data_IF_477408375863
#
_entry.id   IF_477408375863
#
_cell.length_a   1.000
_cell.length_b   1.000
_cell.length_c   1.000
_cell.angle_alpha   90.00
_cell.angle_beta   90.00
_cell.angle_gamma   90.00
#
_symmetry.space_group_name_H-M   'P 1'
#
loop_
_entity.id
_entity.type
_entity.pdbx_description
1 polymer ?
#
# COMPACT_ATOMS: atom_id res chain seq x y z
N UNK A 1 20.15 34.33 9.06
CA UNK A 1 18.35 34.39 9.14
C UNK A 1 18.23 33.06 9.81
N UNK A 2 17.48 32.98 10.60
CA UNK A 2 16.97 31.93 11.21
C UNK A 2 15.80 31.11 10.83
N UNK A 3 15.78 30.41 10.53
CA UNK A 3 14.43 29.21 10.16
C UNK A 3 14.07 28.16 11.03
N UNK A 4 12.90 28.73 11.68
CA UNK A 4 12.25 28.11 12.45
C UNK A 4 11.91 26.72 12.08
N UNK A 5 12.74 25.80 12.60
CA UNK A 5 12.19 24.47 12.42
C UNK A 5 11.12 24.18 13.35
N UNK A 6 9.90 24.05 12.17
CA UNK A 6 8.68 23.34 13.42
C UNK A 6 8.86 22.03 13.84
N UNK A 7 9.62 21.74 15.06
CA UNK A 7 9.16 20.25 15.58
C UNK A 7 8.15 20.13 15.92
N UNK A 8 7.34 19.26 15.26
CA UNK A 8 6.05 18.45 15.26
C UNK A 8 5.27 18.33 16.64
N UNK A 9 5.05 18.92 17.71
CA UNK A 9 4.23 19.05 18.80
C UNK A 9 3.30 18.14 18.26
N UNK A 10 4.03 16.42 19.05
CA UNK A 10 2.96 15.43 18.93
C UNK A 10 1.62 16.03 19.69
N UNK A 11 -0.02 16.17 19.18
CA UNK A 11 -1.19 16.41 19.97
C UNK A 11 -1.36 15.31 19.88
N UNK A 12 -1.17 14.45 21.02
CA UNK A 12 -1.90 13.45 21.29
C UNK A 12 -3.52 14.10 22.40
N UNK A 13 -4.43 13.61 21.55
CA UNK A 13 -6.03 13.74 21.95
C UNK A 13 -6.48 12.76 22.47
N UNK A 14 -6.51 12.31 24.08
CA UNK A 14 -7.59 11.22 24.59
C UNK A 14 -8.82 11.56 24.81
N UNK A 15 -9.76 11.02 23.95
CA UNK A 15 -11.18 11.22 24.29
C UNK A 15 -11.67 10.15 24.71
N UNK A 16 -11.70 10.67 25.99
CA UNK A 16 -12.66 9.68 27.12
C UNK A 16 -13.60 10.30 27.11
N UNK A 17 -14.77 9.42 27.08
CA UNK A 17 -16.46 9.12 26.85
C UNK A 17 -16.87 8.71 28.29
N UNK A 18 -17.44 9.17 29.05
CA UNK A 18 -18.12 8.99 29.94
C UNK A 18 -19.29 8.23 29.74
N UNK A 19 -19.43 6.67 30.18
CA UNK A 19 -20.57 6.05 30.17
C UNK A 19 -20.92 6.64 31.98
N UNK A 20 -22.12 7.27 31.13
CA UNK A 20 -23.24 8.19 32.38
C UNK A 20 -24.77 7.81 32.56
N UNK A 21 -25.34 6.84 32.79
CA UNK A 21 -26.42 6.33 32.90
C UNK A 21 -28.09 7.00 32.91
N UNK A 22 -28.71 6.86 32.19
CA UNK A 22 -30.02 6.55 32.16
C UNK A 22 -31.28 7.54 32.67
N UNK A 23 -32.56 7.76 32.62
CA UNK A 23 -33.87 8.11 32.19
C UNK A 23 -33.84 9.77 31.81
N UNK A 24 -34.34 9.92 30.90
CA UNK A 24 -35.37 10.64 29.54
C UNK A 24 -35.93 10.01 28.78
N UNK A 25 -36.88 10.71 28.50
CA UNK A 25 -37.66 10.31 27.68
C UNK A 25 -37.41 10.18 25.99
N UNK A 26 -37.87 9.22 25.07
CA UNK A 26 -37.53 8.60 23.53
C UNK A 26 -37.28 9.54 22.78
N UNK A 27 -38.12 11.02 23.20
CA UNK A 27 -37.63 12.35 22.33
C UNK A 27 -36.58 13.12 22.64
N UNK A 28 -35.93 12.95 23.65
CA UNK A 28 -34.61 13.44 24.36
C UNK A 28 -33.41 12.62 24.10
N UNK A 29 -33.79 11.39 24.20
CA UNK A 29 -32.48 10.13 23.75
C UNK A 29 -32.17 10.63 22.23
N UNK A 30 -33.31 10.52 21.03
CA UNK A 30 -33.14 10.79 19.75
C UNK A 30 -32.66 11.82 19.62
N UNK A 31 -32.67 13.01 20.23
CA UNK A 31 -32.10 14.59 19.83
C UNK A 31 -30.84 14.38 20.32
N UNK A 32 -30.14 13.65 21.69
CA UNK A 32 -29.12 13.48 21.96
C UNK A 32 -28.13 12.37 20.80
N UNK A 33 -28.43 11.42 20.55
CA UNK A 33 -27.73 10.22 19.48
C UNK A 33 -27.86 11.53 18.17
N UNK A 34 -28.42 12.25 17.90
CA UNK A 34 -28.65 13.24 16.80
C UNK A 34 -27.61 14.40 16.92
N UNK A 35 -27.43 14.77 18.09
CA UNK A 35 -26.51 15.82 18.27
C UNK A 35 -25.33 14.78 18.44
N UNK A 36 -24.86 13.49 19.04
CA UNK A 36 -23.34 12.84 18.82
C UNK A 36 -23.18 12.45 17.54
N UNK A 37 -24.22 12.33 16.54
CA UNK A 37 -23.74 11.81 14.95
C UNK A 37 -23.47 13.20 14.64
N UNK A 38 -24.14 14.21 14.63
CA UNK A 38 -23.59 15.42 14.20
C UNK A 38 -22.02 15.74 14.14
N UNK A 39 -21.99 15.10 15.90
CA UNK A 39 -20.54 16.19 16.18
C UNK A 39 -19.26 14.30 15.22
N UNK A 40 -19.79 13.65 15.48
CA UNK A 40 -19.26 12.30 14.87
C UNK A 40 -18.47 12.74 13.52
N UNK A 41 -19.90 13.16 12.63
CA UNK A 41 -19.82 13.33 11.13
C UNK A 41 -18.75 14.58 10.96
N UNK A 42 -18.40 15.46 12.19
CA UNK A 42 -17.60 16.35 11.88
C UNK A 42 -16.04 16.26 12.41
N UNK A 43 -15.97 15.36 13.28
CA UNK A 43 -14.87 14.83 13.78
C UNK A 43 -14.10 13.93 12.36
N UNK A 44 -15.10 13.33 11.74
CA UNK A 44 -14.47 12.50 10.84
C UNK A 44 -14.19 13.64 9.25
N UNK A 45 -14.79 14.38 9.19
CA UNK A 45 -14.27 15.47 8.29
C UNK A 45 -12.51 15.89 8.58
N UNK A 46 -12.71 16.71 10.18
CA UNK A 46 -11.41 16.78 10.86
C UNK A 46 -10.31 15.69 10.89
N UNK A 47 -10.46 14.42 11.01
CA UNK A 47 -9.93 13.31 10.76
C UNK A 47 -9.39 12.89 9.56
N UNK A 48 -10.21 13.08 8.29
CA UNK A 48 -9.69 12.69 7.38
C UNK A 48 -9.27 13.97 7.01
N UNK A 49 -8.98 15.57 7.06
CA UNK A 49 -7.94 16.50 6.64
C UNK A 49 -6.95 16.27 7.34
N UNK A 50 -6.65 15.64 8.83
CA UNK A 50 -5.17 15.62 9.30
C UNK A 50 -4.91 14.22 8.56
N UNK A 51 -5.51 13.49 7.91
CA UNK A 51 -5.44 12.10 7.45
C UNK A 51 -4.37 12.47 5.83
N UNK A 52 -5.26 12.97 5.31
CA UNK A 52 -4.64 13.62 3.54
C UNK A 52 -3.87 14.66 3.47
N UNK A 53 -3.65 15.44 4.92
CA UNK A 53 -2.16 16.28 4.98
C UNK A 53 -1.06 16.03 5.16
N UNK A 54 -1.25 14.67 6.30
CA UNK A 54 -0.05 13.95 6.79
C UNK A 54 0.33 13.07 5.73
N UNK A 55 -0.14 12.68 4.84
CA UNK A 55 -0.36 11.93 3.62
C UNK A 55 0.67 12.39 2.27
N UNK A 56 -0.01 13.86 2.12
CA UNK A 56 0.76 14.75 1.65
C UNK A 56 2.33 15.15 1.85
N UNK A 57 2.14 15.53 2.89
CA UNK A 57 3.52 15.46 4.10
C UNK A 57 4.47 14.54 3.77
N UNK A 58 3.69 13.23 4.03
CA UNK A 58 5.05 11.74 3.62
C UNK A 58 5.02 12.22 1.93
N UNK A 59 4.39 12.32 1.45
CA UNK A 59 4.57 11.90 -0.14
C UNK A 59 5.93 13.02 -0.16
N UNK A 60 5.70 14.18 -0.25
CA UNK A 60 6.48 15.23 -0.36
C UNK A 60 8.01 14.54 0.31
N UNK A 61 7.98 14.58 1.71
CA UNK A 61 9.65 14.24 2.22
C UNK A 61 9.96 13.04 1.62
N UNK A 62 9.04 11.67 1.08
CA UNK A 62 10.28 10.49 0.36
C UNK A 62 10.37 10.94 -1.21
N UNK A 63 9.72 12.64 -1.78
CA UNK A 63 10.08 12.71 -2.44
C UNK A 63 11.59 13.80 -2.56
N UNK A 64 11.46 14.03 -1.76
CA UNK A 64 12.89 14.72 -1.54
C UNK A 64 13.91 13.73 -0.90
N UNK A 65 13.56 12.67 0.03
CA UNK A 65 14.14 11.49 0.16
C UNK A 65 14.97 11.08 -1.15
N UNK A 66 14.03 10.69 -1.72
CA UNK A 66 14.86 9.97 -3.20
C UNK A 66 15.90 10.77 -3.84
N UNK A 67 15.44 12.23 -4.13
CA UNK A 67 16.63 13.21 -4.78
C UNK A 67 17.77 13.54 -3.85
N UNK A 68 17.84 13.27 -2.15
CA UNK A 68 18.87 13.52 -1.43
C UNK A 68 19.75 11.79 -1.99
N UNK A 69 19.14 10.77 -1.42
CA UNK A 69 19.48 9.47 -1.95
C UNK A 69 19.28 8.94 -3.12
N UNK A 70 19.59 9.37 -4.47
CA UNK A 70 18.72 8.69 -5.59
C UNK A 70 19.46 7.36 -6.05
N UNK A 71 20.59 7.24 -5.13
CA UNK A 71 21.39 5.55 -5.46
C UNK A 71 20.59 5.09 -4.77
N UNK A 72 21.30 5.18 -3.35
CA UNK A 72 19.94 4.27 -2.69
C UNK A 72 18.79 3.67 -2.67
N UNK A 73 17.76 4.66 -3.16
CA UNK A 73 16.07 4.34 -3.77
C UNK A 73 16.55 3.64 -4.77
N UNK A 74 16.94 4.18 -5.67
CA UNK A 74 16.77 3.09 -6.67
C UNK A 74 17.11 1.53 -6.51
N UNK A 75 18.52 1.54 -5.61
CA UNK A 75 19.09 -0.09 -5.70
C UNK A 75 18.00 -0.59 -4.70
N UNK A 76 17.51 0.02 -4.12
CA UNK A 76 16.37 -0.62 -3.22
C UNK A 76 15.47 -1.26 -4.25
N UNK A 77 14.82 -0.18 -4.47
CA UNK A 77 13.70 -0.26 -5.66
C UNK A 77 14.09 -1.87 -6.67
N UNK A 78 15.45 -1.61 -6.98
CA UNK A 78 15.95 -2.95 -7.83
C UNK A 78 16.06 -3.93 -7.08
N UNK A 79 15.96 -4.08 -5.77
CA UNK A 79 16.85 -5.31 -4.80
C UNK A 79 15.24 -5.76 -4.78
N UNK A 80 14.17 -5.02 -4.42
CA UNK A 80 12.78 -5.66 -4.42
C UNK A 80 12.03 -6.21 -5.46
N UNK A 81 12.31 -5.79 -6.78
CA UNK A 81 12.39 -6.35 -7.93
C UNK A 81 12.81 -7.74 -8.52
N UNK A 82 14.09 -7.62 -8.27
CA UNK A 82 14.57 -8.69 -8.17
C UNK A 82 14.27 -9.75 -7.49
N UNK A 83 13.77 -9.59 -6.06
CA UNK A 83 13.23 -10.76 -4.97
C UNK A 83 11.96 -11.13 -5.59
N UNK A 84 10.90 -10.24 -6.06
CA UNK A 84 9.75 -10.37 -6.67
C UNK A 84 9.94 -11.50 -8.01
N UNK A 85 10.73 -11.10 -8.55
CA UNK A 85 11.19 -12.23 -9.87
C UNK A 85 11.72 -13.83 -8.93
N UNK A 86 12.65 -14.06 -8.12
CA UNK A 86 12.82 -14.84 -7.69
C UNK A 86 11.62 -15.22 -6.93
N UNK A 87 10.89 -15.11 -6.10
CA UNK A 87 9.80 -15.23 -5.63
C UNK A 87 8.75 -16.15 -6.36
N UNK A 88 8.70 -15.06 -8.64
CA UNK A 88 7.43 -16.45 -8.99
C UNK A 88 8.24 -17.76 -9.40
N UNK A 89 9.36 -18.17 -9.14
CA UNK A 89 10.04 -19.39 -9.12
C UNK A 89 9.20 -20.28 -8.14
N UNK A 90 9.03 -19.78 -6.79
CA UNK A 90 8.58 -20.46 -6.13
C UNK A 90 7.15 -22.19 -6.38
N UNK A 91 6.80 -21.89 -6.97
CA UNK A 91 5.86 -22.89 -7.39
C UNK A 91 6.19 -24.01 -8.00
N UNK A 92 7.43 -24.09 -8.27
CA UNK A 92 8.38 -25.20 -8.44
C UNK A 92 9.01 -25.98 -7.92
N UNK A 93 9.22 -25.17 -6.46
CA UNK A 93 10.00 -25.64 -5.19
C UNK A 93 8.71 -26.33 -4.34
N UNK A 94 9.54 -27.23 -3.26
CA UNK A 94 9.04 -27.31 -2.02
C UNK A 94 9.88 -26.42 -1.17
N UNK A 95 9.80 -26.03 0.00
CA UNK A 95 10.31 -25.31 1.13
C UNK A 95 11.10 -24.19 0.28
N UNK A 96 10.65 -23.11 -0.26
CA UNK A 96 10.78 -21.76 -1.87
C UNK A 96 11.84 -21.44 -0.62
N UNK A 97 11.36 -20.37 0.66
CA UNK A 97 11.89 -19.38 1.06
C UNK A 97 12.80 -20.51 2.81
N UNK A 98 13.00 -21.89 2.86
CA UNK A 98 13.56 -22.17 3.70
C UNK A 98 14.64 -22.43 3.25
N UNK A 99 15.52 -23.10 4.28
CA UNK A 99 17.16 -23.63 4.45
C UNK A 99 17.45 -24.41 3.27
N UNK A 100 16.20 -25.50 3.04
CA UNK A 100 16.45 -26.97 2.20
C UNK A 100 15.15 -26.78 0.90
N UNK A 101 15.57 -25.61 -0.04
CA UNK A 101 14.37 -25.96 -1.14
C UNK A 101 14.97 -26.68 -2.05
N UNK A 102 13.90 -27.51 -2.47
CA UNK A 102 14.03 -28.29 -3.13
C UNK A 102 12.90 -28.52 -4.32
N UNK A 103 13.32 -28.99 -5.33
CA UNK A 103 12.60 -28.41 -6.99
C UNK A 103 11.89 -29.99 -6.72
N UNK A 104 10.27 -29.32 -7.45
CA UNK A 104 9.20 -30.51 -7.44
C UNK A 104 9.26 -31.76 -8.43
N UNK A 105 10.22 -31.04 -9.67
CA UNK A 105 10.41 -32.16 -10.50
C UNK A 105 11.86 -32.71 -10.47
N UNK A 106 11.82 -33.99 -10.94
CA UNK A 106 13.45 -34.48 -11.37
C UNK A 106 13.99 -33.62 -12.22
N UNK A 107 15.21 -33.14 -11.92
CA UNK A 107 16.23 -32.82 -12.54
C UNK A 107 16.52 -33.46 -14.11
N UNK A 108 16.66 -33.44 -14.60
CA UNK A 108 17.11 -34.08 -16.42
C UNK A 108 18.48 -33.43 -16.36
N UNK A 109 19.18 -32.34 -15.76
CA UNK A 109 20.33 -31.90 -16.27
C UNK A 109 21.12 -32.17 -14.74
N UNK A 110 21.94 -32.75 -14.11
CA UNK A 110 22.59 -33.31 -13.11
C UNK A 110 23.70 -32.80 -12.75
N UNK A 111 23.92 -31.65 -13.85
CA UNK A 111 25.55 -30.62 -13.88
C UNK A 111 24.62 -28.92 -13.27
N UNK A 112 23.38 -28.88 -13.14
CA UNK A 112 23.31 -27.93 -12.64
C UNK A 112 22.10 -28.27 -11.37
N UNK A 113 22.76 -27.82 -10.09
CA UNK A 113 22.92 -27.96 -8.74
C UNK A 113 21.71 -27.39 -8.52
N UNK A 114 20.48 -26.93 -8.66
CA UNK A 114 19.33 -26.53 -9.02
C UNK A 114 18.75 -25.56 -7.07
N UNK A 115 18.97 -26.71 -6.66
CA UNK A 115 18.66 -26.49 -4.96
C UNK A 115 19.82 -25.79 -4.22
N UNK A 116 21.02 -26.23 -4.56
CA UNK A 116 21.96 -25.56 -3.88
C UNK A 116 22.25 -23.78 -4.51
N UNK A 117 21.66 -23.90 -5.75
CA UNK A 117 21.55 -22.19 -6.13
C UNK A 117 20.53 -21.30 -5.45
N UNK A 118 18.81 -22.17 -5.46
CA UNK A 118 17.92 -21.67 -4.73
C UNK A 118 18.59 -21.54 -3.06
N UNK A 119 19.32 -22.34 -2.75
CA UNK A 119 19.29 -21.80 -1.17
C UNK A 119 20.38 -21.01 -1.24
N UNK A 120 21.48 -20.79 -1.96
CA UNK A 120 22.06 -19.26 -1.81
C UNK A 120 21.55 -18.60 -2.49
N UNK A 121 20.57 -18.11 -3.56
CA UNK A 121 19.48 -17.01 -3.45
C UNK A 121 19.14 -16.50 -2.36
N UNK A 122 18.36 -17.97 -1.50
CA UNK A 122 17.25 -17.49 -0.26
C UNK A 122 18.27 -16.40 0.94
N UNK A 123 19.67 -17.18 1.12
CA UNK A 123 20.84 -15.90 1.81
C UNK A 123 20.78 -14.95 1.57
N UNK A 124 21.46 -14.41 -0.10
CA UNK A 124 21.35 -13.38 -0.36
C UNK A 124 19.79 -12.69 -0.66
N UNK A 125 18.79 -12.73 -0.66
CA UNK A 125 17.59 -12.36 -0.36
C UNK A 125 17.11 -12.20 0.98
N UNK A 126 18.08 -12.75 2.18
CA UNK A 126 17.78 -12.33 3.58
C UNK A 126 18.56 -11.67 3.90
N UNK A 127 19.96 -11.37 3.16
CA UNK A 127 20.84 -10.15 3.21
C UNK A 127 20.20 -8.96 2.59
N UNK A 128 19.95 -9.08 1.60
CA UNK A 128 18.86 -7.67 0.79
C UNK A 128 17.68 -7.23 1.61
N UNK A 129 17.46 -8.26 2.68
CA UNK A 129 15.86 -7.10 3.60
C UNK A 129 15.75 -6.65 4.60
N UNK A 130 17.43 -6.56 5.08
CA UNK A 130 17.88 -5.85 6.00
C UNK A 130 18.37 -4.15 5.02
N UNK A 131 18.47 -4.19 3.65
CA UNK A 131 19.09 -2.75 2.79
C UNK A 131 17.60 -2.80 2.52
N UNK A 132 17.01 -3.06 2.46
CA UNK A 132 15.40 -2.35 2.04
C UNK A 132 14.19 -1.80 2.81
N UNK A 133 15.07 -1.61 3.85
CA UNK A 133 14.41 -0.46 5.04
C UNK A 133 14.93 0.86 4.32
N UNK A 134 14.47 1.70 4.80
CA UNK A 134 14.65 2.91 4.25
C UNK A 134 15.51 3.58 5.50
N UNK A 135 15.61 3.50 6.62
CA UNK A 135 16.66 3.92 7.40
C UNK A 135 18.26 3.10 6.94
N UNK A 136 18.45 2.00 6.08
CA UNK A 136 19.59 1.60 5.55
C UNK A 136 20.17 2.95 4.17
N UNK A 137 18.79 2.97 3.59
CA UNK A 137 19.41 3.88 2.19
C UNK A 137 20.55 4.67 2.10
N UNK A 138 21.47 5.56 3.68
CA UNK A 138 22.07 5.91 3.58
C UNK A 138 23.21 4.99 3.02
N UNK A 139 23.27 3.93 3.85
CA UNK A 139 24.30 2.87 3.72
C UNK A 139 24.77 1.93 2.09
N UNK A 140 23.80 2.88 1.11
CA UNK A 140 24.07 1.74 -0.13
C UNK A 140 24.54 3.32 -0.68
N UNK A 141 26.05 3.10 -1.14
CA UNK A 141 27.07 3.61 -1.69
C UNK A 141 27.27 2.48 -2.82
N UNK A 142 28.24 2.98 -3.44
CA UNK A 142 28.72 2.68 -4.87
C UNK A 142 29.31 1.29 -5.59
N UNK A 143 30.33 1.01 -4.03
CA UNK A 143 30.15 -0.53 -3.70
C UNK A 143 29.13 -1.41 -3.43
N UNK A 144 28.29 -0.98 -2.76
CA UNK A 144 27.13 -1.53 -2.34
C UNK A 144 26.38 -2.18 -3.55
N UNK A 145 25.91 -0.96 -3.77
CA UNK A 145 24.96 -1.22 -5.71
C UNK A 145 25.98 -2.16 -6.54
N UNK A 146 27.26 -1.94 -6.22
CA UNK A 146 27.46 -3.20 -7.02
C UNK A 146 28.19 -4.53 -6.88
N UNK A 147 28.27 -4.65 -5.28
CA UNK A 147 28.20 -5.91 -5.03
C UNK A 147 26.11 -6.29 -5.37
N UNK A 148 25.32 -5.88 -4.93
CA UNK A 148 23.97 -6.58 -5.39
C UNK A 148 23.52 -6.36 -7.06
N UNK A 149 24.41 -5.34 -8.07
CA UNK A 149 24.75 -6.01 -9.30
C UNK A 149 25.49 -7.37 -9.50
N UNK A 150 25.92 -7.67 -8.99
CA UNK A 150 26.68 -8.85 -9.42
C UNK A 150 25.90 -10.16 -8.76
N UNK A 151 25.18 -10.05 -7.47
CA UNK A 151 24.23 -10.75 -6.96
C UNK A 151 23.19 -10.68 -7.90
N UNK A 152 22.70 -9.76 -8.23
CA UNK A 152 21.26 -10.23 -9.44
C UNK A 152 21.94 -10.52 -10.58
N UNK A 153 23.50 -10.38 -10.85
CA UNK A 153 23.88 -11.83 -11.78
C UNK A 153 23.71 -13.39 -11.39
N UNK A 154 24.16 -13.23 -10.50
CA UNK A 154 23.95 -14.62 -9.83
C UNK A 154 22.73 -15.27 -9.87
N UNK A 155 21.42 -14.15 -9.72
CA UNK A 155 19.79 -14.45 -9.60
C UNK A 155 19.32 -15.03 -11.04
N UNK A 156 20.09 -13.90 -12.30
CA UNK A 156 19.72 -14.16 -13.50
C UNK A 156 20.48 -15.68 -14.19
N UNK A 157 21.58 -15.94 -13.41
CA UNK A 157 22.14 -17.38 -13.67
C UNK A 157 21.05 -18.90 -13.50
N UNK A 158 20.78 -18.13 -12.24
CA UNK A 158 19.52 -19.05 -11.34
C UNK A 158 18.25 -19.58 -12.05
N UNK A 159 17.41 -18.17 -13.04
CA UNK A 159 16.40 -18.17 -13.57
C UNK A 159 16.78 -19.13 -14.84
N UNK A 160 18.20 -18.83 -15.19
CA UNK A 160 18.61 -19.49 -16.50
C UNK A 160 18.65 -20.60 -16.76
N UNK A 161 18.87 -21.25 -15.79
CA UNK A 161 19.17 -22.72 -15.79
C UNK A 161 17.80 -23.62 -15.06
N UNK A 162 17.10 -22.73 -14.12
CA UNK A 162 15.49 -23.68 -14.11
C UNK A 162 14.72 -23.86 -15.39
N UNK A 163 15.10 -22.71 -16.51
CA UNK A 163 14.50 -22.17 -17.50
C UNK A 163 14.78 -23.40 -18.43
N UNK A 164 16.17 -23.77 -17.84
CA UNK A 164 16.56 -25.08 -19.11
C UNK A 164 16.50 -26.41 -18.36
N UNK A 165 15.83 -26.40 -17.27
CA UNK A 165 15.59 -27.85 -16.38
C UNK A 165 14.14 -28.18 -16.91
N UNK A 166 13.20 -26.62 -16.99
CA UNK A 166 11.94 -26.99 -17.24
C UNK A 166 11.95 -27.10 -19.23
N UNK A 167 12.91 -26.63 -19.36
CA UNK A 167 12.65 -27.24 -20.90
C UNK A 167 12.93 -28.50 -21.31
N UNK A 168 13.82 -28.64 -20.51
CA UNK A 168 13.89 -30.48 -20.92
C UNK A 168 13.29 -31.71 -20.32
N UNK A 169 11.99 -31.12 -19.48
CA UNK A 169 10.84 -31.65 -19.24
C UNK A 169 10.56 -32.71 -20.07
N UNK A 170 10.12 -34.29 -20.24
CA UNK A 170 9.11 -34.45 -20.76
C UNK A 170 7.68 -35.10 -20.25
N UNK A 171 7.05 -35.62 -20.23
CA UNK A 171 6.05 -36.20 -19.67
C UNK A 171 6.56 -37.70 -19.64
N UNK A 172 7.48 -38.14 -19.89
CA UNK A 172 7.68 -39.85 -19.75
C UNK A 172 8.97 -39.62 -18.41
N UNK A 173 9.73 -38.49 -18.71
CA UNK A 173 11.00 -38.52 -17.37
C UNK A 173 10.65 -37.65 -16.33
N UNK A 174 9.72 -36.62 -15.91
CA UNK A 174 9.19 -35.99 -15.14
C UNK A 174 7.45 -36.42 -14.37
N UNK A 175 6.92 -37.46 -14.81
CA UNK A 175 5.72 -37.83 -14.38
C UNK A 175 4.73 -37.06 -14.40
N UNK A 176 4.75 -35.50 -15.05
CA UNK A 176 4.09 -34.53 -15.64
C UNK A 176 3.37 -34.43 -16.69
N UNK A 177 1.93 -34.21 -16.84
CA UNK A 177 1.27 -34.00 -18.15
C UNK A 177 2.11 -32.42 -18.94
N UNK A 178 1.95 -32.66 -20.05
CA UNK A 178 2.68 -31.84 -21.20
C UNK A 178 1.56 -29.99 -20.91
N UNK A 179 0.32 -29.85 -20.48
CA UNK A 179 -0.17 -29.52 -20.00
C UNK A 179 0.60 -28.34 -18.65
N UNK A 180 1.12 -29.60 -17.82
CA UNK A 180 2.02 -29.35 -16.69
C UNK A 180 3.00 -27.84 -16.78
N UNK A 181 3.55 -29.10 -17.78
CA UNK A 181 5.22 -28.48 -18.32
C UNK A 181 4.85 -27.14 -18.90
N UNK A 182 4.19 -26.99 -19.83
CA UNK A 182 3.90 -25.73 -20.10
C UNK A 182 3.31 -24.55 -19.58
N UNK A 183 2.52 -25.06 -18.37
CA UNK A 183 2.26 -24.30 -17.32
C UNK A 183 3.55 -24.10 -16.59
N UNK A 184 4.80 -24.49 -16.40
CA UNK A 184 5.61 -24.24 -15.88
C UNK A 184 6.41 -23.27 -16.71
N UNK A 185 6.39 -23.37 -17.96
CA UNK A 185 7.11 -22.44 -18.89
C UNK A 185 6.85 -20.98 -19.04
N UNK A 186 4.61 -21.23 -18.76
CA UNK A 186 4.46 -20.03 -18.88
C UNK A 186 4.54 -19.02 -17.65
N UNK A 187 4.73 -19.72 -16.76
CA UNK A 187 5.08 -19.10 -15.13
C UNK A 187 6.26 -18.63 -14.82
N UNK A 188 7.35 -19.46 -15.18
CA UNK A 188 8.88 -18.55 -15.08
C UNK A 188 9.36 -17.58 -15.64
N UNK A 189 9.70 -16.81 -14.36
CA UNK A 189 10.10 -15.39 -14.75
C UNK A 189 10.27 -14.84 -16.56
N UNK A 190 10.73 -14.30 -17.00
CA UNK A 190 11.61 -14.00 -17.85
C UNK A 190 12.71 -13.17 -17.63
N UNK A 191 14.21 -13.60 -18.61
CA UNK A 191 14.95 -13.51 -18.46
C UNK A 191 15.44 -12.02 -19.01
N UNK A 192 14.23 -11.51 -19.60
CA UNK A 192 13.89 -9.42 -20.01
C UNK A 192 13.77 -9.22 -18.37
N UNK A 193 12.70 -9.66 -17.56
CA UNK A 193 12.58 -8.87 -16.57
C UNK A 193 13.82 -8.65 -15.05
N UNK A 194 14.79 -9.78 -15.48
CA UNK A 194 15.91 -9.67 -14.13
C UNK A 194 16.99 -8.93 -15.30
N UNK A 195 17.11 -8.63 -16.51
CA UNK A 195 17.94 -7.91 -17.58
C UNK A 195 17.27 -6.29 -17.36
N UNK A 196 16.34 -5.82 -17.39
CA UNK A 196 15.70 -4.71 -17.13
C UNK A 196 16.19 -4.32 -15.60
N UNK A 197 16.15 -5.02 -14.38
CA UNK A 197 16.69 -4.85 -13.22
C UNK A 197 18.38 -4.32 -13.18
N UNK A 198 19.01 -5.47 -13.94
CA UNK A 198 20.70 -5.10 -14.14
C UNK A 198 20.44 -4.01 -14.95
N UNK A 199 20.39 -3.47 -16.10
CA UNK A 199 20.23 -2.33 -16.75
C UNK A 199 19.93 -1.15 -15.88
N UNK A 200 18.93 -1.09 -14.88
CA UNK A 200 18.21 0.02 -14.06
C UNK A 200 19.81 -0.07 -13.21
N UNK A 201 20.50 -0.87 -12.58
CA UNK A 201 21.32 -0.76 -11.69
C UNK A 201 22.56 -0.16 -12.24
N UNK A 202 22.59 -0.77 -13.52
CA UNK A 202 24.13 0.10 -14.33
C UNK A 202 23.52 1.16 -14.16
N UNK A 203 22.89 1.56 -14.50
CA UNK A 203 22.45 2.92 -15.24
C UNK A 203 22.48 3.95 -13.44
N UNK A 204 21.55 3.38 -12.93
CA UNK A 204 21.97 4.35 -11.18
C UNK A 204 23.31 4.24 -10.76
N UNK A 205 23.93 3.47 -10.81
CA UNK A 205 25.56 3.65 -10.66
C UNK A 205 26.02 4.75 -11.57
N UNK A 206 25.87 4.61 -12.84
CA UNK A 206 26.79 6.16 -13.79
C UNK A 206 26.00 7.12 -13.58
N UNK A 207 24.58 7.52 -12.84
CA UNK A 207 24.10 8.28 -13.05
C UNK A 207 24.56 9.29 -11.57
N UNK A 208 25.18 8.25 -10.12
CA UNK A 208 25.48 9.07 -8.90
C UNK A 208 27.00 9.06 -9.56
N UNK A 209 27.64 8.57 -10.36
CA UNK A 209 29.64 8.60 -10.41
C UNK A 209 29.26 10.27 -11.12
N UNK A 210 28.47 10.23 -12.22
CA UNK A 210 28.14 11.44 -13.30
C UNK A 210 27.69 12.67 -12.44
N UNK A 211 26.96 12.41 -11.50
CA UNK A 211 26.97 13.82 -10.24
C UNK A 211 27.85 13.76 -9.24
N UNK A 212 28.26 13.31 -9.14
CA UNK A 212 30.06 13.38 -8.33
C UNK A 212 30.94 14.03 -8.53
N UNK A 213 31.21 13.89 -10.09
CA UNK A 213 31.91 14.17 -11.13
C UNK A 213 31.56 15.94 -11.56
N UNK A 214 30.51 15.85 -11.64
CA UNK A 214 29.94 17.31 -11.66
C UNK A 214 29.91 18.30 -10.63
N UNK A 215 29.35 17.74 -9.30
CA UNK A 215 29.32 18.56 -8.35
C UNK A 215 30.74 19.05 -7.84
N UNK A 216 31.77 18.36 -7.87
CA UNK A 216 32.94 18.58 -8.49
C UNK A 216 33.47 19.82 -8.77
N UNK A 217 33.06 20.00 -9.63
CA UNK A 217 32.77 21.53 -10.65
C UNK A 217 32.25 22.58 -10.37
N UNK A 218 31.13 22.59 -9.91
CA UNK A 218 30.28 23.23 -9.37
C UNK A 218 30.62 23.91 -7.61
N UNK A 219 30.95 24.74 -7.41
CA UNK A 219 31.45 25.41 -5.18
C UNK A 219 30.77 26.42 -5.58
N UNK A 220 29.17 26.47 -6.17
CA UNK A 220 28.38 27.31 -5.77
C UNK A 220 26.95 27.10 -5.48
N UNK A 221 26.18 26.34 -5.43
CA UNK A 221 25.07 26.25 -4.92
C UNK A 221 24.94 25.54 -3.30
N UNK A 222 24.29 26.21 -2.90
CA UNK A 222 23.67 25.47 -1.65
C UNK A 222 23.04 24.29 -1.47
N UNK A 223 23.84 23.70 -0.27
CA UNK A 223 23.04 22.04 -0.64
C UNK A 223 21.52 22.13 -0.60
N UNK A 224 21.39 21.03 -1.44
CA UNK A 224 19.63 21.05 -1.30
C UNK A 224 18.97 20.54 0.28
N UNK A 225 18.43 20.92 0.64
CA UNK A 225 17.55 20.55 2.35
C UNK A 225 17.40 19.04 2.02
N UNK A 226 18.92 18.61 3.23
CA UNK A 226 18.79 17.09 2.69
C UNK A 226 17.51 16.49 4.11
N UNK A 227 16.86 15.87 3.18
CA UNK A 227 15.55 15.12 4.46
C UNK A 227 16.12 13.56 4.93
N UNK A 228 16.32 13.64 6.51
CA UNK A 228 17.10 12.29 6.70
C UNK A 228 16.18 11.25 6.84
N UNK A 229 15.85 9.83 6.53
CA UNK A 229 15.45 8.98 6.55
C UNK A 229 14.57 8.57 7.77
N UNK A 230 15.46 8.81 9.17
CA UNK A 230 14.65 9.05 10.42
C UNK A 230 13.23 9.97 10.59
N UNK A 231 13.23 10.79 9.63
CA UNK A 231 12.15 11.97 9.87
C UNK A 231 10.50 11.51 9.15
N UNK A 232 11.11 10.68 7.62
CA UNK A 232 10.37 9.80 6.50
C UNK A 232 9.76 8.79 7.56
N UNK A 233 10.45 8.56 8.59
CA UNK A 233 9.83 7.10 9.37
C UNK A 233 8.98 7.72 10.48
N UNK A 234 9.08 9.41 11.38
CA UNK A 234 8.71 9.58 12.02
C UNK A 234 6.78 10.10 11.34
N UNK A 235 7.10 10.84 10.18
CA UNK A 235 6.38 11.19 9.60
C UNK A 235 4.99 9.89 9.04
N UNK A 236 5.85 8.76 8.77
CA UNK A 236 4.85 7.11 8.46
C UNK A 236 3.90 6.94 9.69
N UNK A 237 4.58 7.13 10.89
CA UNK A 237 3.84 6.68 12.27
C UNK A 237 2.83 7.85 12.24
N UNK A 238 3.17 9.20 12.00
CA UNK A 238 2.02 10.03 12.18
C UNK A 238 1.14 10.03 11.17
N UNK A 239 0.99 9.76 9.91
CA UNK A 239 0.01 8.48 8.71
C UNK A 239 -0.85 7.49 9.03
N UNK A 240 -0.36 6.93 10.07
CA UNK A 240 -0.98 5.27 10.64
C UNK A 240 -1.64 6.33 11.68
N UNK A 241 -0.84 6.90 12.79
CA UNK A 241 -2.05 7.10 13.86
C UNK A 241 -3.11 8.16 13.12
N UNK A 242 -2.62 8.99 12.27
CA UNK A 242 -3.86 9.55 11.39
C UNK A 242 -5.15 8.77 10.80
N UNK A 243 -4.49 7.81 10.03
CA UNK A 243 -5.77 6.64 9.41
C UNK A 243 -6.26 5.84 11.06
N UNK A 244 -5.34 5.66 11.29
CA UNK A 244 -6.49 5.09 13.05
C UNK A 244 -7.33 5.65 13.52
N UNK A 245 -7.16 6.96 13.35
CA UNK A 245 -8.02 8.02 13.99
C UNK A 245 -9.62 8.27 12.92
N UNK A 246 -9.10 7.94 12.10
CA UNK A 246 -10.45 8.03 10.63
C UNK A 246 -10.75 6.61 11.08
N UNK A 247 -10.34 5.70 11.17
CA UNK A 247 -10.75 3.80 11.13
C UNK A 247 -11.72 4.47 12.62
N UNK A 248 -11.54 4.53 13.21
CA UNK A 248 -12.06 4.89 14.73
C UNK A 248 -13.73 5.49 14.94
N UNK A 249 -13.06 7.09 14.31
CA UNK A 249 -14.49 7.35 14.33
C UNK A 249 -15.40 7.30 13.29
N UNK A 250 -15.40 6.55 12.22
CA UNK A 250 -16.23 5.56 11.43
C UNK A 250 -16.56 4.28 11.90
N UNK A 251 -16.28 3.77 12.99
CA UNK A 251 -16.35 2.89 13.89
C UNK A 251 -17.59 3.13 15.03
N UNK A 252 -17.24 4.30 15.76
CA UNK A 252 -17.85 5.01 16.30
C UNK A 252 -19.49 5.62 15.83
N UNK A 253 -19.32 6.04 14.40
CA UNK A 253 -20.49 6.52 13.54
C UNK A 253 -21.35 5.25 13.35
N UNK A 254 -20.56 4.33 13.09
CA UNK A 254 -21.45 3.30 12.17
C UNK A 254 -22.23 2.58 13.69
N UNK A 255 -21.59 2.54 14.98
CA UNK A 255 -22.04 2.06 15.97
C UNK A 255 -23.40 3.33 16.27
N UNK A 256 -23.37 4.72 16.24
CA UNK A 256 -24.81 5.58 16.18
C UNK A 256 -25.60 4.89 15.58
N UNK A 257 -25.41 5.03 13.86
CA UNK A 257 -26.39 4.69 13.04
C UNK A 257 -27.15 3.26 13.43
N UNK A 258 -26.69 2.18 13.83
CA UNK A 258 -26.99 1.22 14.45
C UNK A 258 -27.91 1.31 15.76
N UNK A 259 -27.88 2.13 16.60
CA UNK A 259 -28.33 2.78 17.61
C UNK A 259 -29.67 3.97 17.02
N UNK A 260 -29.59 4.11 16.39
CA UNK A 260 -31.08 5.32 15.47
C UNK A 260 -31.79 4.41 15.04
N UNK A 261 -31.65 3.25 14.13
CA UNK A 261 -32.80 2.94 13.57
C UNK A 261 -33.87 1.68 13.98
N UNK A 262 -33.44 1.60 15.01
CA UNK A 262 -34.63 0.75 15.75
C UNK A 262 -35.42 2.15 16.66
N UNK A 263 -35.12 3.40 16.67
CA UNK A 263 -36.16 4.23 17.36
C UNK A 263 -36.51 5.32 16.33
N UNK A 264 -36.32 5.22 14.74
CA UNK A 264 -37.07 5.90 14.10
C UNK A 264 -38.31 5.54 13.84
N UNK A 265 -39.62 6.75 13.72
CA UNK A 265 -41.15 6.60 14.11
C UNK A 265 -41.28 5.88 12.63
N UNK A 266 -41.94 4.42 12.93
CA UNK A 266 -43.08 3.57 12.13
C UNK A 266 -43.70 4.68 10.62
N UNK A 267 -43.83 4.38 9.68
CA UNK A 267 -44.70 5.18 8.53
C UNK A 267 -46.20 4.97 9.09
N UNK A 268 -46.64 5.98 9.87
CA UNK A 268 -48.48 6.03 10.17
C UNK A 268 -48.91 5.60 8.61
N UNK A 269 -49.79 4.42 8.41
CA UNK A 269 -50.42 3.59 7.80
C UNK A 269 -51.26 5.02 7.48
N UNK A 270 -51.45 5.95 6.05
CA UNK A 270 -52.59 6.26 5.90
C UNK A 270 -53.73 5.77 5.84
N UNK A 271 -54.82 6.23 6.68
CA UNK A 271 -55.76 5.60 6.82
C UNK A 271 -56.90 5.74 5.34
N UNK A 272 -57.36 4.80 4.71
CA UNK A 272 -58.25 4.89 3.53
C UNK A 272 -59.41 5.85 3.53
N UNK A 273 -59.25 6.83 2.50
CA UNK A 273 -60.32 7.60 2.24
C UNK A 273 -61.25 7.06 1.63
N UNK A 274 -62.72 6.55 2.58
CA UNK A 274 -63.83 6.14 1.84
C UNK A 274 -64.60 7.26 1.27
N UNK A 275 -64.60 6.73 -0.57
CA UNK A 275 -65.33 7.13 -1.26
C UNK A 275 -67.03 7.54 -0.89
N UNK A 276 -67.20 8.38 -1.41
CA UNK A 276 -69.09 7.78 -1.45
C UNK A 276 -69.30 9.00 -3.35
N UNK A 277 -69.16 8.22 -4.23
CA UNK A 277 -70.64 8.52 -5.21
C UNK A 277 -70.35 9.60 -6.64
N UNK A 278 -70.72 8.95 -7.41
CA UNK A 278 -70.23 10.14 -8.72
C UNK A 278 -71.34 11.40 -9.22
N UNK A 279 -71.33 12.26 -9.26
CA UNK A 279 -71.90 12.53 -10.70
C UNK A 279 -71.41 14.67 -11.25
N UNK A 280 -71.05 14.32 -12.24
CA UNK A 280 -71.13 15.16 -13.63
C UNK A 280 -70.78 16.25 -13.27
N UNK A 281 -69.61 16.20 -15.07
CA UNK A 281 -70.20 17.53 -15.89
C UNK A 281 -68.67 18.75 -15.97
N UNK A 282 -67.65 17.99 -16.96
CA UNK A 282 -67.75 19.33 -18.17
C UNK A 282 -66.64 20.52 -17.72
N UNK A 283 -65.93 20.45 -18.79
CA UNK A 283 -64.99 21.76 -19.87
C UNK A 283 -64.23 22.55 -19.00
N UNK A 284 -62.70 22.92 -18.93
CA UNK A 284 -62.22 23.71 -20.12
C UNK A 284 -60.79 24.27 -19.73
N UNK A 285 -59.80 24.71 -20.88
CA UNK A 285 -58.66 24.39 -20.26
C UNK A 285 -58.00 26.11 -19.85
N UNK A 286 -57.44 26.04 -19.13
CA UNK A 286 -56.27 27.29 -19.54
C UNK A 286 -54.70 26.85 -18.47
N UNK A 287 -53.81 26.96 -19.52
CA UNK A 287 -52.11 27.25 -19.43
C UNK A 287 -52.10 28.36 -17.87
N UNK A 288 -51.00 27.69 -17.14
CA UNK A 288 -50.23 28.80 -17.26
C UNK A 288 -48.76 27.78 -16.26
N UNK A 289 -47.49 27.68 -16.89
CA UNK A 289 -46.13 27.59 -16.41
C UNK A 289 -45.76 27.64 -14.85
N UNK A 290 -45.01 26.56 -14.57
CA UNK A 290 -44.24 26.46 -13.70
C UNK A 290 -43.37 25.37 -13.67
N UNK A 291 -42.22 25.60 -14.06
CA UNK A 291 -40.88 24.59 -13.79
C UNK A 291 -40.88 23.80 -12.27
N UNK A 292 -40.64 22.77 -12.00
CA UNK A 292 -39.97 22.12 -11.35
C UNK A 292 -39.22 20.49 -11.65
N UNK A 293 -37.96 21.10 -12.43
CA UNK A 293 -37.53 19.66 -12.27
C UNK A 293 -36.32 19.30 -11.84
N UNK A 294 -36.23 18.33 -11.32
CA UNK A 294 -35.48 17.89 -9.80
C UNK A 294 -33.63 17.69 -10.77
N UNK A 295 -32.68 18.41 -10.23
CA UNK A 295 -31.09 18.15 -10.47
C UNK A 295 -30.86 16.92 -10.37
N UNK A 296 -30.59 16.18 -11.61
CA UNK A 296 -29.33 15.44 -11.44
C UNK A 296 -27.86 15.19 -11.28
N UNK A 297 -27.54 14.77 -9.92
CA UNK A 297 -26.04 14.79 -10.00
C UNK A 297 -25.28 14.20 -11.14
N UNK A 298 -23.99 14.24 -11.46
CA UNK A 298 -22.83 13.94 -12.16
C UNK A 298 -22.52 13.11 -11.99
N UNK A 299 -22.10 11.56 -12.81
CA UNK A 299 -21.30 11.23 -12.33
C UNK A 299 -19.74 11.15 -11.81
N UNK A 300 -18.89 10.30 -11.00
CA UNK A 300 -18.01 10.81 -10.22
C UNK A 300 -17.14 9.88 -11.03
N UNK A 301 -16.21 10.86 -12.27
CA UNK A 301 -15.15 10.17 -13.03
C UNK A 301 -14.40 9.39 -11.71
N UNK A 302 -13.89 8.12 -11.83
CA UNK A 302 -12.90 7.49 -11.65
C UNK A 302 -11.49 7.83 -12.07
N UNK A 303 -10.41 8.95 -11.65
CA UNK A 303 -9.59 9.42 -12.12
C UNK A 303 -8.51 8.05 -11.74
N UNK A 304 -7.69 7.31 -12.46
CA UNK A 304 -6.82 6.15 -12.65
C UNK A 304 -5.27 6.90 -12.25
N UNK A 305 -4.59 7.16 -10.92
CA UNK A 305 -3.40 7.55 -10.44
C UNK A 305 -3.33 5.96 -9.80
N UNK A 306 -2.60 5.00 -10.20
CA UNK A 306 -2.13 3.67 -9.36
C UNK A 306 -0.88 4.68 -8.17
N UNK A 307 -1.39 5.42 -6.95
CA UNK A 307 -0.57 5.04 -5.73
C UNK A 307 -1.03 3.88 -5.08
N UNK A 308 0.51 3.30 -4.74
CA UNK A 308 0.92 1.95 -4.03
C UNK A 308 -0.35 2.12 -3.21
N UNK A 309 -0.96 0.96 -3.32
CA UNK A 309 -2.04 0.27 -2.26
C UNK A 309 -1.11 -0.24 -1.50
N UNK A 310 -0.11 0.21 0.02
CA UNK A 310 0.10 -0.86 1.18
C UNK A 310 -1.15 -1.28 1.59
N UNK A 311 -1.62 -2.50 1.51
CA UNK A 311 -2.54 -3.24 2.17
C UNK A 311 -1.55 -2.97 3.98
N UNK A 312 -2.55 -2.94 4.77
CA UNK A 312 -1.96 -3.33 6.00
C UNK A 312 -2.03 -4.63 6.18
N UNK A 313 -1.16 -5.04 6.64
CA UNK A 313 -0.50 -6.31 6.63
C UNK A 313 -1.53 -6.56 8.50
N UNK A 314 -1.30 -7.52 9.25
CA UNK A 314 -2.47 -7.80 10.22
C UNK A 314 -1.13 -7.22 11.49
N UNK A 315 -1.68 -6.78 12.22
CA UNK A 315 -0.97 -5.64 13.67
C UNK A 315 -0.28 -7.34 14.04
N UNK A 316 1.61 -7.09 13.89
CA UNK A 316 2.11 -8.00 14.82
C UNK A 316 2.72 -6.83 16.09
N UNK A 317 1.90 -6.59 17.16
CA UNK A 317 2.29 -6.26 18.33
C UNK A 317 3.45 -6.59 18.64
N UNK A 318 4.60 -5.69 18.20
CA UNK A 318 5.85 -5.88 19.21
C UNK A 318 5.87 -5.38 20.35
N UNK A 319 6.11 -6.78 21.13
CA UNK A 319 5.81 -6.75 22.63
C UNK A 319 7.56 -6.16 23.05
N UNK A 320 7.29 -5.03 23.98
CA UNK A 320 8.67 -4.83 24.00
C UNK A 320 9.74 -6.00 24.97
N UNK A 321 11.01 -6.21 24.46
CA UNK A 321 11.89 -6.29 25.16
C UNK A 321 11.75 -6.89 26.70
N UNK A 322 11.62 -8.63 26.88
CA UNK A 322 12.12 -8.82 27.86
C UNK A 322 13.79 -8.53 28.37
N UNK A 323 13.91 -7.96 29.91
CA UNK A 323 15.22 -8.04 29.70
C UNK A 323 16.17 -9.43 30.91
N UNK A 324 16.84 -10.29 30.45
CA UNK A 324 17.80 -11.07 30.70
C UNK A 324 18.34 -11.81 29.42
#
# INVERSE_FOLDING_TARGET
MSKSVIIGAGIAFLITILTGGYFLTRESELDDLMARKNKLESNLITAEDKFNRAKGALSTMLGDLQNSFALGTSVQDQIKQASDIVKQTDFIFTDPDGSNPEIIVDNPLPDILINAERQYINLLLAEWLAKTDILSIKEIGVSEAEKIKADTEIIKTFIENLAKIVASLTPEDSELSQFQIDTYFSQLPSIVDINEVLTSLETAIENHNSQVESSQTSSNFPPPTSIEPEEVVAQQAVVTQAQTEVTTVQEQLAEIEEEIEPLSPTPVPISPITNPDPENQTENQNTESSENNPISLPPRVIDSNQGIIIQPGPVRLIQGTDPF
#
